data_IF_628437608237
#
_entry.id   IF_628437608237
#
_cell.length_a   1.000
_cell.length_b   1.000
_cell.length_c   1.000
_cell.angle_alpha   90.00
_cell.angle_beta   90.00
_cell.angle_gamma   90.00
#
_symmetry.space_group_name_H-M   'P 1'
#
loop_
_entity.id
_entity.type
_entity.pdbx_description
1 polymer ?
#
# COMPACT_ATOMS: atom_id res chain seq x y z
N UNK A 1 18.39 -9.75 -31.67
CA UNK A 1 19.68 -9.31 -31.24
C UNK A 1 19.58 -8.45 -30.03
N UNK A 2 20.38 -8.12 -28.94
CA UNK A 2 20.17 -7.33 -28.49
C UNK A 2 21.18 -5.94 -28.15
N UNK A 3 20.99 -4.63 -27.87
CA UNK A 3 21.37 -3.27 -28.42
C UNK A 3 22.94 -3.63 -28.04
N UNK A 4 23.28 -4.34 -26.83
CA UNK A 4 24.91 -4.78 -26.67
C UNK A 4 25.41 -6.20 -27.57
N UNK A 5 24.72 -6.89 -27.91
CA UNK A 5 25.17 -8.34 -28.96
C UNK A 5 25.57 -7.21 -30.47
N UNK A 6 24.90 -5.78 -30.41
CA UNK A 6 25.44 -5.10 -31.63
C UNK A 6 25.97 -4.11 -31.58
N UNK A 7 26.48 -3.41 -30.38
CA UNK A 7 27.42 -2.45 -29.74
C UNK A 7 28.51 -3.51 -29.91
N UNK A 8 28.52 -4.54 -29.16
CA UNK A 8 29.85 -5.76 -28.83
C UNK A 8 30.09 -5.76 -30.65
N UNK A 9 29.02 -6.41 -31.13
CA UNK A 9 29.28 -6.91 -32.72
C UNK A 9 30.02 -6.09 -33.77
N UNK A 10 29.64 -4.12 -33.68
CA UNK A 10 30.10 -3.16 -34.27
C UNK A 10 31.28 -3.10 -33.10
N UNK A 11 31.48 -3.00 -32.40
CA UNK A 11 32.92 -3.20 -31.38
C UNK A 11 33.96 -4.04 -32.28
N UNK A 12 33.44 -5.46 -31.80
CA UNK A 12 34.47 -6.77 -32.27
C UNK A 12 34.65 -6.60 -33.81
N UNK A 13 33.73 -6.56 -34.60
CA UNK A 13 34.30 -5.91 -36.23
C UNK A 13 35.34 -4.33 -36.47
N UNK A 14 35.28 -3.71 -35.37
CA UNK A 14 36.31 -3.11 -35.41
C UNK A 14 37.38 -3.29 -34.95
N UNK A 15 37.07 -4.31 -33.75
CA UNK A 15 38.31 -5.00 -33.02
C UNK A 15 39.49 -6.28 -34.45
N UNK A 16 38.57 -6.85 -34.48
CA UNK A 16 38.90 -7.73 -35.80
C UNK A 16 39.91 -7.27 -36.69
N UNK A 17 39.65 -6.04 -37.46
CA UNK A 17 39.76 -5.34 -38.75
C UNK A 17 41.13 -4.32 -38.70
N UNK A 18 41.42 -4.38 -37.33
CA UNK A 18 42.65 -3.14 -37.52
C UNK A 18 43.97 -3.37 -36.56
N UNK A 19 44.96 -4.25 -36.49
CA UNK A 19 46.25 -3.55 -35.95
C UNK A 19 46.46 -2.20 -35.89
N UNK A 20 45.69 -1.26 -35.01
CA UNK A 20 45.81 0.16 -35.12
C UNK A 20 44.49 0.95 -35.11
N UNK A 21 44.47 1.71 -33.51
CA UNK A 21 42.86 1.88 -33.97
C UNK A 21 43.02 3.45 -34.05
N UNK A 22 42.15 3.69 -34.80
CA UNK A 22 42.29 5.03 -35.60
C UNK A 22 41.46 5.81 -34.06
N UNK A 23 41.68 7.06 -34.13
CA UNK A 23 41.27 8.04 -32.79
C UNK A 23 39.25 8.07 -33.17
N UNK A 24 38.79 8.20 -34.32
CA UNK A 24 37.61 7.84 -34.19
C UNK A 24 36.91 6.40 -34.01
N UNK A 25 37.58 5.19 -34.03
CA UNK A 25 37.42 4.23 -33.19
C UNK A 25 37.55 4.29 -32.08
N UNK A 26 38.94 4.50 -31.53
CA UNK A 26 38.69 4.92 -29.73
C UNK A 26 37.55 5.43 -29.21
N UNK A 27 37.32 6.29 -30.06
CA UNK A 27 35.57 7.23 -29.55
C UNK A 27 34.76 6.19 -29.34
N UNK A 28 34.39 5.20 -30.53
CA UNK A 28 32.98 4.21 -30.16
C UNK A 28 33.16 3.48 -28.85
N UNK A 29 34.31 2.95 -29.07
CA UNK A 29 34.43 1.80 -27.47
C UNK A 29 34.92 2.99 -26.05
N UNK A 30 35.13 3.89 -26.40
CA UNK A 30 35.09 4.57 -25.17
C UNK A 30 33.30 5.06 -24.56
N UNK A 31 33.08 5.35 -25.62
CA UNK A 31 31.49 5.51 -25.74
C UNK A 31 30.50 4.62 -25.41
N UNK A 32 30.73 3.19 -26.13
CA UNK A 32 30.09 2.03 -25.48
C UNK A 32 30.34 1.48 -24.11
N UNK A 33 31.43 1.68 -23.56
CA UNK A 33 32.00 1.53 -21.98
C UNK A 33 31.19 2.03 -20.79
N UNK A 34 31.09 3.53 -21.53
CA UNK A 34 30.23 4.25 -20.94
C UNK A 34 28.58 4.08 -20.49
N UNK A 35 28.01 3.49 -21.57
CA UNK A 35 26.91 3.23 -22.28
C UNK A 35 26.46 2.04 -21.21
N UNK A 36 27.64 1.72 -20.93
CA UNK A 36 26.85 0.35 -20.25
C UNK A 36 27.18 0.49 -19.33
N UNK A 37 28.43 1.22 -18.44
CA UNK A 37 28.77 1.24 -16.84
C UNK A 37 27.36 2.22 -16.39
N UNK A 38 26.40 2.72 -17.27
CA UNK A 38 24.95 3.47 -17.36
C UNK A 38 23.81 2.37 -16.96
N UNK A 39 23.77 1.73 -18.09
CA UNK A 39 22.78 0.25 -18.20
C UNK A 39 22.94 -0.46 -17.01
N UNK A 40 24.07 -0.65 -16.59
CA UNK A 40 23.88 -1.58 -15.69
C UNK A 40 23.82 -1.20 -14.09
N UNK A 41 23.60 0.68 -14.00
CA UNK A 41 23.28 1.23 -12.65
C UNK A 41 22.29 0.43 -11.54
N UNK A 42 21.54 0.77 -10.47
CA UNK A 42 21.05 -0.28 -10.18
C UNK A 42 19.49 1.07 -10.27
N UNK A 43 18.28 0.26 -10.89
CA UNK A 43 17.08 1.18 -11.18
C UNK A 43 16.93 1.21 -12.50
N UNK A 44 17.49 1.11 -13.40
CA UNK A 44 17.60 0.94 -14.66
C UNK A 44 16.73 -0.58 -15.32
N UNK A 45 15.39 -0.63 -15.46
CA UNK A 45 14.78 -1.73 -15.82
C UNK A 45 15.26 -2.73 -17.36
N UNK A 46 15.96 -3.86 -17.01
CA UNK A 46 16.25 -4.69 -18.05
C UNK A 46 15.49 -5.93 -18.20
N UNK A 47 15.35 -6.05 -19.19
CA UNK A 47 13.62 -6.82 -19.56
C UNK A 47 14.52 -8.46 -20.22
N UNK A 48 13.88 -9.28 -19.65
CA UNK A 48 14.55 -11.18 -19.62
C UNK A 48 15.70 -11.37 -18.90
N UNK A 49 15.65 -12.73 -19.58
CA UNK A 49 17.20 -13.67 -19.13
C UNK A 49 18.54 -12.82 -19.76
N UNK A 50 18.17 -11.27 -20.32
CA UNK A 50 19.50 -10.73 -21.17
C UNK A 50 19.53 -9.62 -20.48
N UNK A 51 20.48 -9.60 -19.27
CA UNK A 51 20.82 -8.38 -18.97
C UNK A 51 21.11 -7.23 -19.46
N UNK A 52 21.13 -6.79 -20.10
CA UNK A 52 21.56 -5.80 -21.19
C UNK A 52 20.46 -5.11 -22.30
N UNK A 53 19.06 -4.90 -22.07
CA UNK A 53 18.37 -4.65 -23.22
C UNK A 53 17.33 -3.52 -22.22
N UNK A 54 17.90 -2.48 -22.73
CA UNK A 54 17.29 -0.83 -22.01
C UNK A 54 15.94 -0.83 -22.92
N UNK A 55 14.81 -0.40 -21.99
CA UNK A 55 13.23 0.03 -22.49
C UNK A 55 13.92 1.20 -23.26
N UNK A 56 13.51 1.59 -24.17
CA UNK A 56 13.27 2.84 -25.31
C UNK A 56 13.21 4.04 -24.20
N UNK A 57 12.31 3.90 -23.34
CA UNK A 57 11.78 5.12 -22.36
C UNK A 57 12.99 5.50 -21.39
N UNK A 58 14.04 4.32 -21.37
CA UNK A 58 15.39 4.07 -20.50
C UNK A 58 16.66 4.96 -21.29
N UNK A 59 16.41 4.65 -22.75
CA UNK A 59 17.61 4.91 -23.48
C UNK A 59 17.57 6.64 -23.53
N UNK A 60 16.74 7.41 -23.45
CA UNK A 60 16.32 9.04 -23.76
C UNK A 60 17.13 9.58 -22.13
N UNK A 61 16.83 9.06 -21.29
CA UNK A 61 17.95 9.70 -20.30
C UNK A 61 19.06 9.37 -20.09
N UNK A 62 19.66 8.08 -20.60
CA UNK A 62 21.52 7.84 -20.90
C UNK A 62 21.69 8.87 -21.58
N UNK A 63 21.18 8.67 -23.14
CA UNK A 63 20.79 10.54 -24.05
C UNK A 63 21.36 11.43 -23.35
N UNK A 64 20.70 11.29 -22.61
CA UNK A 64 20.59 13.30 -22.09
C UNK A 64 21.59 12.93 -21.43
N UNK A 65 22.00 12.44 -20.56
CA UNK A 65 23.25 12.57 -19.01
C UNK A 65 24.74 12.40 -19.83
N UNK A 66 24.78 11.83 -21.33
CA UNK A 66 26.42 11.70 -21.71
C UNK A 66 26.21 12.87 -22.96
N UNK A 67 24.95 13.76 -23.23
CA UNK A 67 25.23 15.17 -24.04
C UNK A 67 25.93 15.96 -24.00
N UNK A 68 26.55 15.97 -22.66
CA UNK A 68 27.47 17.12 -22.51
C UNK A 68 28.65 16.51 -22.69
N UNK A 69 29.35 15.45 -22.87
CA UNK A 69 30.56 14.68 -23.49
C UNK A 69 30.44 14.12 -24.42
N UNK A 70 29.59 14.16 -25.07
CA UNK A 70 29.46 13.45 -26.33
C UNK A 70 28.43 13.69 -27.66
N UNK A 71 28.43 13.81 -28.84
CA UNK A 71 27.91 14.58 -29.80
C UNK A 71 26.39 13.74 -29.83
N UNK A 72 25.15 14.47 -29.95
CA UNK A 72 24.10 14.07 -29.67
C UNK A 72 23.91 12.62 -31.16
N UNK A 73 24.24 13.33 -32.10
CA UNK A 73 23.83 12.17 -33.43
C UNK A 73 25.10 11.30 -32.92
N UNK A 74 26.02 10.80 -32.07
CA UNK A 74 26.72 9.89 -32.09
C UNK A 74 25.96 8.50 -31.09
N UNK A 75 25.37 10.13 -29.81
CA UNK A 75 24.25 9.10 -28.98
C UNK A 75 23.44 8.60 -30.10
N UNK A 76 22.41 8.72 -30.93
CA UNK A 76 21.40 8.62 -31.05
C UNK A 76 21.54 7.46 -32.12
N UNK A 77 22.64 7.35 -32.56
CA UNK A 77 23.22 6.16 -33.18
C UNK A 77 23.40 4.97 -32.60
N UNK A 78 24.37 5.37 -31.76
CA UNK A 78 25.03 4.32 -30.77
C UNK A 78 23.50 3.23 -29.95
N UNK A 79 22.59 4.27 -29.02
CA UNK A 79 21.30 3.83 -28.56
C UNK A 79 20.26 3.51 -29.65
N UNK A 80 20.08 3.57 -30.93
CA UNK A 80 19.03 3.52 -31.72
C UNK A 80 18.02 4.31 -31.76
N UNK A 81 18.31 5.37 -31.64
CA UNK A 81 17.16 6.54 -31.05
C UNK A 81 16.69 7.58 -32.39
N UNK A 82 16.13 7.48 -32.92
CA UNK A 82 16.04 8.40 -33.98
C UNK A 82 16.04 10.09 -33.09
N UNK A 83 16.95 10.89 -33.83
CA UNK A 83 17.32 12.29 -33.38
C UNK A 83 15.74 13.23 -33.20
N UNK A 84 14.99 13.22 -34.02
CA UNK A 84 13.87 13.57 -33.87
C UNK A 84 12.89 13.23 -32.13
N UNK A 85 12.99 12.06 -31.91
CA UNK A 85 12.34 11.27 -30.79
C UNK A 85 13.05 11.99 -29.54
N UNK A 86 14.53 12.24 -29.71
CA UNK A 86 14.98 12.69 -28.73
C UNK A 86 15.11 14.08 -28.88
N UNK A 87 14.88 15.11 -29.64
CA UNK A 87 14.54 16.40 -29.67
C UNK A 87 13.56 16.57 -28.73
N UNK A 88 12.32 15.82 -29.50
CA UNK A 88 10.97 16.11 -28.76
C UNK A 88 10.89 15.44 -27.32
N UNK A 89 11.72 14.01 -26.84
CA UNK A 89 11.12 13.67 -25.25
C UNK A 89 11.85 15.44 -24.47
N UNK A 90 13.39 15.78 -25.15
CA UNK A 90 14.14 16.12 -24.09
C UNK A 90 13.04 17.77 -23.86
N UNK A 91 12.29 18.21 -25.12
CA UNK A 91 11.18 19.14 -24.70
C UNK A 91 10.34 19.20 -24.25
N UNK A 92 9.68 17.64 -24.30
CA UNK A 92 8.63 17.49 -23.11
C UNK A 92 8.99 17.32 -21.40
N UNK A 93 10.29 16.77 -21.40
CA UNK A 93 10.90 16.95 -19.97
C UNK A 93 10.89 17.97 -19.69
N UNK A 94 11.15 19.21 -20.43
CA UNK A 94 11.17 20.27 -19.83
C UNK A 94 10.04 20.77 -19.97
N UNK A 95 8.59 20.38 -20.27
CA UNK A 95 7.51 21.27 -20.16
C UNK A 95 6.86 20.36 -19.17
N UNK A 96 6.30 21.73 -18.23
CA UNK A 96 5.88 21.45 -16.78
C UNK A 96 4.06 21.28 -17.13
N UNK A 97 3.74 20.11 -16.96
CA UNK A 97 2.33 20.30 -17.28
C UNK A 97 1.28 21.00 -16.42
N UNK A 98 1.08 22.19 -15.63
CA UNK A 98 -0.02 22.50 -14.65
C UNK A 98 -1.33 21.78 -14.12
N UNK A 99 -1.91 21.25 -15.52
CA UNK A 99 -3.07 20.18 -14.92
C UNK A 99 -2.57 18.62 -13.81
N UNK A 100 -1.04 18.39 -14.22
CA UNK A 100 -0.85 17.29 -13.37
C UNK A 100 -0.28 18.05 -11.96
N UNK A 101 0.31 19.14 -12.02
CA UNK A 101 0.87 19.76 -11.18
C UNK A 101 -0.46 19.91 -9.69
N UNK A 102 -1.50 20.53 -10.45
CA UNK A 102 -3.20 21.06 -9.33
C UNK A 102 -3.11 19.27 -9.06
N UNK A 103 -3.22 17.88 -10.03
CA UNK A 103 -3.99 17.05 -9.87
C UNK A 103 -2.63 16.30 -8.54
N UNK A 104 -1.66 16.58 -8.36
CA UNK A 104 -0.78 15.83 -7.79
C UNK A 104 -0.91 16.24 -6.28
N UNK A 105 -1.00 17.81 -6.18
CA UNK A 105 -1.67 18.77 -5.25
C UNK A 105 -2.83 18.18 -4.42
N UNK A 106 -4.02 17.76 -5.21
CA UNK A 106 -5.22 17.46 -4.62
C UNK A 106 -5.07 15.93 -3.92
N UNK A 107 -4.48 15.37 -4.60
CA UNK A 107 -3.95 13.88 -4.61
C UNK A 107 -3.21 13.75 -2.65
N UNK A 108 -2.29 14.70 -2.70
CA UNK A 108 -2.06 15.00 -1.19
C UNK A 108 -2.48 15.67 -0.37
N UNK A 109 -3.65 16.53 -1.01
CA UNK A 109 -4.60 17.26 0.13
C UNK A 109 -5.60 15.58 0.51
N UNK A 110 -5.87 15.48 -0.27
CA UNK A 110 -7.33 14.03 -0.02
C UNK A 110 -6.32 13.27 0.69
N UNK A 111 -5.19 12.89 0.48
CA UNK A 111 -4.26 11.38 1.86
C UNK A 111 -3.82 12.45 3.13
N UNK A 112 -3.53 13.70 2.66
CA UNK A 112 -3.76 14.64 3.92
C UNK A 112 -5.15 14.39 4.99
N UNK A 113 -6.15 14.75 4.45
CA UNK A 113 -7.28 14.35 4.94
C UNK A 113 -7.73 12.95 5.91
N UNK A 114 -7.48 12.02 5.05
CA UNK A 114 -7.51 10.77 5.43
C UNK A 114 -6.19 10.06 6.62
N UNK A 115 -5.25 11.20 7.28
CA UNK A 115 -4.32 11.21 8.19
C UNK A 115 -3.45 10.07 7.52
N UNK A 116 -3.27 9.55 6.21
CA UNK A 116 -2.11 8.42 5.56
C UNK A 116 -2.85 7.20 5.42
N UNK A 117 -3.90 6.85 5.70
CA UNK A 117 -4.88 6.01 5.75
C UNK A 117 -5.23 5.46 4.24
N UNK A 118 -5.83 6.36 3.37
CA UNK A 118 -6.27 6.20 2.19
C UNK A 118 -5.21 5.76 1.06
N UNK A 119 -5.61 4.63 0.57
CA UNK A 119 -4.73 3.91 -0.62
C UNK A 119 -5.38 4.39 -1.81
N UNK A 120 -4.71 4.01 -3.27
CA UNK A 120 -5.18 4.28 -4.44
C UNK A 120 -6.72 4.20 -4.88
N UNK A 121 -7.22 3.24 -4.25
CA UNK A 121 -8.90 2.90 -4.23
C UNK A 121 -9.59 4.16 -3.65
N UNK A 122 -9.22 4.69 -2.22
CA UNK A 122 -10.04 5.56 -1.36
C UNK A 122 -10.03 6.57 -2.06
N UNK A 123 -8.75 6.95 -2.27
CA UNK A 123 -8.20 8.42 -2.93
C UNK A 123 -9.17 8.64 -4.17
N UNK A 124 -9.04 7.48 -5.31
CA UNK A 124 -10.00 7.58 -6.47
C UNK A 124 -11.30 7.97 -6.18
N UNK A 125 -11.85 7.02 -5.28
CA UNK A 125 -13.42 7.39 -4.82
C UNK A 125 -13.62 8.84 -4.45
N UNK A 126 -12.73 9.36 -3.13
CA UNK A 126 -12.63 10.46 -2.97
C UNK A 126 -12.24 11.88 -3.68
N UNK A 127 -11.50 11.73 -4.48
CA UNK A 127 -11.40 12.66 -5.68
C UNK A 127 -12.42 12.50 -6.62
N UNK A 128 -12.78 11.73 -6.92
CA UNK A 128 -13.86 11.51 -7.95
C UNK A 128 -15.67 12.16 -7.64
N UNK A 129 -15.48 11.82 -5.85
CA UNK A 129 -16.67 12.71 -5.18
C UNK A 129 -17.03 13.98 -4.85
N UNK A 130 -15.17 14.66 -5.07
CA UNK A 130 -15.31 16.07 -5.25
C UNK A 130 -14.97 16.37 -6.52
N UNK A 131 -15.88 15.87 -7.93
CA UNK A 131 -15.65 16.50 -8.86
C UNK A 131 -14.03 16.03 -9.84
N UNK A 132 -13.24 15.23 -9.67
CA UNK A 132 -12.00 15.04 -10.40
C UNK A 132 -11.97 13.65 -10.76
N UNK A 133 -13.11 13.47 -11.72
CA UNK A 133 -13.00 12.17 -12.23
C UNK A 133 -11.80 11.20 -12.15
N UNK A 134 -11.22 10.01 -11.27
CA UNK A 134 -9.92 9.57 -11.22
C UNK A 134 -10.35 7.84 -11.27
N UNK A 135 -9.25 7.51 -11.80
CA UNK A 135 -9.38 5.58 -11.73
C UNK A 135 -8.56 5.63 -10.91
N UNK A 136 -8.46 4.13 -10.07
CA UNK A 136 -8.11 3.94 -9.34
C UNK A 136 -6.63 3.41 -9.54
N UNK A 137 -5.78 3.46 -11.20
CA UNK A 137 -4.65 3.04 -11.90
C UNK A 137 -3.90 4.39 -12.00
N UNK A 138 -5.12 5.29 -12.15
CA UNK A 138 -4.14 7.08 -12.21
C UNK A 138 -3.74 7.79 -10.84
N UNK A 139 -4.76 7.13 -10.00
CA UNK A 139 -4.61 7.87 -8.58
C UNK A 139 -3.34 6.67 -8.30
N UNK A 140 -2.72 5.38 -8.21
CA UNK A 140 -1.76 4.39 -7.67
C UNK A 140 -0.62 5.19 -8.23
N UNK A 141 -0.59 4.99 -10.08
CA UNK A 141 0.27 5.72 -10.63
C UNK A 141 0.93 7.46 -10.09
N UNK A 142 -0.05 8.05 -9.42
CA UNK A 142 0.59 9.55 -9.17
C UNK A 142 0.82 9.37 -7.01
N UNK A 143 0.37 7.98 -6.70
CA UNK A 143 1.03 7.99 -5.19
C UNK A 143 2.24 7.54 -5.70
N UNK A 144 2.29 6.31 -6.48
CA UNK A 144 4.08 6.26 -6.59
C UNK A 144 4.88 7.22 -6.82
N UNK A 145 4.70 8.47 -7.61
CA UNK A 145 4.94 9.35 -8.28
C UNK A 145 5.42 10.56 -7.23
N UNK A 146 4.37 10.53 -6.03
CA UNK A 146 4.48 11.60 -4.90
C UNK A 146 5.17 10.56 -4.07
N UNK A 147 5.62 9.54 -4.39
CA UNK A 147 6.09 8.83 -2.75
C UNK A 147 5.25 8.39 -1.36
N UNK A 148 3.70 8.53 -1.85
CA UNK A 148 2.93 8.01 -0.70
C UNK A 148 2.50 6.63 -1.05
N UNK A 149 2.08 6.29 0.81
CA UNK A 149 2.18 4.89 0.85
C UNK A 149 0.63 4.90 1.64
N UNK A 150 -0.07 3.86 1.58
CA UNK A 150 -1.46 4.08 2.67
C UNK A 150 -0.64 3.23 3.70
N UNK A 151 -0.72 3.95 4.97
CA UNK A 151 -0.33 3.50 6.59
C UNK A 151 -1.50 3.44 7.16
N UNK A 152 -1.86 1.79 6.88
CA UNK A 152 -3.25 1.54 7.89
C UNK A 152 -2.67 0.99 9.13
N UNK A 153 -3.19 1.53 10.56
CA UNK A 153 -2.77 1.06 11.60
C UNK A 153 -2.90 -0.84 11.45
N UNK A 154 -1.76 -1.39 11.78
CA UNK A 154 -1.81 -2.73 12.14
C UNK A 154 -2.49 -3.45 13.32
N UNK A 155 -3.09 -4.77 12.69
CA UNK A 155 -3.79 -5.16 13.92
C UNK A 155 -3.56 -4.97 15.09
N UNK A 156 -4.44 -4.54 15.86
CA UNK A 156 -4.36 -3.87 17.49
C UNK A 156 -3.64 -5.83 17.92
N UNK A 157 -2.69 -5.54 18.67
CA UNK A 157 -2.14 -6.89 19.60
C UNK A 157 -2.92 -6.57 20.73
N UNK A 158 -3.90 -7.04 21.07
CA UNK A 158 -4.03 -7.72 22.28
C UNK A 158 -3.24 -8.05 23.05
N UNK A 159 -2.92 -7.90 24.58
CA UNK A 159 -2.21 -8.78 25.35
C UNK A 159 -2.95 -9.77 25.59
N UNK A 160 -2.16 -11.28 24.93
CA UNK A 160 -2.69 -12.70 25.36
C UNK A 160 -2.55 -13.11 27.04
N UNK A 161 -3.53 -12.99 27.72
CA UNK A 161 -3.77 -13.28 28.98
C UNK A 161 -3.69 -14.47 29.12
N UNK A 162 -2.95 -15.24 28.94
CA UNK A 162 -2.28 -16.71 29.11
C UNK A 162 -2.44 -16.89 30.63
N UNK A 163 -2.11 -15.86 31.73
CA UNK A 163 -2.16 -16.04 33.08
C UNK A 163 -3.76 -16.29 33.37
N UNK A 164 -4.47 -17.30 33.76
CA UNK A 164 -5.45 -17.21 34.71
C UNK A 164 -5.51 -17.01 35.91
N UNK A 165 -5.91 -15.80 36.60
CA UNK A 165 -5.66 -15.74 37.92
C UNK A 165 -5.81 -16.08 39.22
N UNK A 166 -4.65 -16.36 39.39
CA UNK A 166 -4.47 -17.44 40.66
C UNK A 166 -4.99 -17.44 42.02
N UNK A 167 -6.03 -15.99 42.19
CA UNK A 167 -6.49 -15.70 43.02
C UNK A 167 -7.98 -16.83 43.36
N UNK A 168 -8.80 -17.15 42.23
CA UNK A 168 -9.74 -18.03 41.93
C UNK A 168 -10.15 -18.99 40.89
N UNK A 169 -10.04 -20.05 41.30
CA UNK A 169 -10.17 -21.28 40.08
C UNK A 169 -11.53 -21.34 39.15
N UNK A 170 -11.23 -21.31 37.96
CA UNK A 170 -12.06 -21.09 36.81
C UNK A 170 -12.56 -22.53 36.79
N UNK A 171 -13.96 -22.36 37.32
CA UNK A 171 -14.72 -23.37 37.19
C UNK A 171 -15.32 -23.87 36.08
N UNK A 172 -15.50 -23.26 35.53
CA UNK A 172 -16.55 -23.11 33.93
C UNK A 172 -15.31 -23.95 32.82
N UNK A 173 -14.08 -23.47 33.09
CA UNK A 173 -12.89 -24.02 31.95
C UNK A 173 -13.67 -24.12 30.67
N UNK A 174 -14.46 -22.70 30.31
CA UNK A 174 -14.85 -22.92 29.03
C UNK A 174 -16.09 -23.52 28.22
N UNK A 175 -16.55 -24.87 29.36
CA UNK A 175 -17.20 -25.67 29.30
C UNK A 175 -18.72 -24.85 29.40
N UNK A 176 -18.92 -24.52 27.63
CA UNK A 176 -20.24 -24.05 27.92
C UNK A 176 -21.41 -24.72 27.14
N UNK A 177 -21.36 -26.06 27.28
CA UNK A 177 -22.34 -27.07 26.77
C UNK A 177 -22.75 -27.96 28.35
N UNK A 178 -23.64 -27.18 29.40
CA UNK A 178 -24.45 -27.30 30.50
C UNK A 178 -25.55 -28.08 30.33
N UNK A 179 -25.60 -29.13 31.12
CA UNK A 179 -26.72 -30.33 31.02
C UNK A 179 -27.91 -29.90 31.53
N UNK A 180 -28.45 -28.80 32.07
CA UNK A 180 -29.35 -28.64 32.60
C UNK A 180 -29.52 -27.43 32.77
N UNK A 181 -30.81 -26.47 32.71
CA UNK A 181 -31.45 -24.86 32.42
C UNK A 181 -30.76 -24.36 34.47
N UNK A 182 -30.42 -22.88 34.81
CA UNK A 182 -29.78 -22.06 35.82
C UNK A 182 -28.87 -22.97 36.66
N UNK A 183 -28.14 -23.88 35.86
CA UNK A 183 -27.34 -23.63 36.34
C UNK A 183 -25.83 -23.01 36.04
N UNK A 184 -25.72 -22.35 35.10
CA UNK A 184 -24.50 -21.41 34.74
C UNK A 184 -25.03 -20.34 33.78
N UNK A 185 -25.09 -19.39 34.60
CA UNK A 185 -25.34 -17.83 33.86
C UNK A 185 -24.52 -16.86 33.07
N UNK A 186 -24.61 -16.49 31.84
CA UNK A 186 -23.44 -15.31 31.49
C UNK A 186 -23.87 -14.08 31.74
N UNK A 187 -23.05 -13.46 31.87
CA UNK A 187 -23.12 -12.23 31.51
C UNK A 187 -22.32 -11.03 31.23
N UNK A 188 -22.85 -10.28 30.36
CA UNK A 188 -21.88 -8.98 29.82
C UNK A 188 -22.56 -7.74 29.42
N UNK A 189 -21.55 -6.68 29.60
CA UNK A 189 -22.19 -5.69 29.77
C UNK A 189 -21.14 -4.76 28.22
N UNK A 190 -22.24 -4.46 27.57
CA UNK A 190 -22.07 -3.61 26.00
C UNK A 190 -22.94 -2.44 26.34
N UNK A 191 -22.21 -1.49 25.37
CA UNK A 191 -22.35 -0.17 25.09
C UNK A 191 -23.81 0.03 23.81
N UNK A 192 -24.65 0.40 23.62
CA UNK A 192 -25.31 0.45 22.64
C UNK A 192 -25.70 2.07 22.29
N UNK A 193 -25.84 2.65 20.73
CA UNK A 193 -26.04 3.72 20.36
C UNK A 193 -28.11 3.99 20.75
N UNK A 194 -27.62 4.90 21.31
CA UNK A 194 -29.57 5.28 21.64
C UNK A 194 -30.17 6.14 21.13
N UNK A 195 -29.47 6.39 19.47
CA UNK A 195 -29.48 7.46 18.92
C UNK A 195 -29.43 8.96 19.05
N UNK A 196 -29.24 9.91 20.60
CA UNK A 196 -29.07 10.74 20.83
C UNK A 196 -27.34 10.15 21.71
N UNK A 197 -27.68 9.38 22.17
CA UNK A 197 -26.02 8.87 23.49
C UNK A 197 -26.07 7.54 23.02
N UNK A 198 -24.97 7.49 23.97
CA UNK A 198 -24.62 5.97 23.81
C UNK A 198 -24.72 5.29 25.58
N UNK A 199 -25.40 4.67 25.39
CA UNK A 199 -25.82 4.14 26.79
C UNK A 199 -25.66 2.49 26.87
N UNK A 200 -25.41 1.98 28.10
CA UNK A 200 -24.95 0.72 28.54
C UNK A 200 -26.05 -0.07 28.76
N UNK A 201 -25.82 -1.36 28.38
CA UNK A 201 -26.70 -2.38 28.34
C UNK A 201 -26.38 -3.57 29.17
N UNK A 202 -26.78 -3.88 30.17
CA UNK A 202 -26.11 -5.71 31.12
C UNK A 202 -27.41 -6.51 30.78
N UNK A 203 -26.65 -7.68 30.21
CA UNK A 203 -27.44 -8.88 30.23
C UNK A 203 -27.07 -9.94 30.57
N UNK A 204 -27.92 -10.45 31.16
CA UNK A 204 -27.72 -11.93 32.06
C UNK A 204 -28.50 -12.94 30.77
N UNK A 205 -27.55 -14.20 30.49
CA UNK A 205 -28.43 -15.23 29.56
C UNK A 205 -28.09 -16.55 30.76
N UNK A 206 -29.22 -17.82 30.46
CA UNK A 206 -28.74 -19.02 30.53
C UNK A 206 -28.29 -19.94 29.31
N UNK A 207 -26.82 -19.72 30.04
CA UNK A 207 -26.26 -21.20 28.89
C UNK A 207 -26.89 -22.30 28.41
N UNK A 208 -27.19 -22.77 29.38
CA UNK A 208 -28.11 -23.60 28.58
C UNK A 208 -29.41 -23.61 27.73
N UNK A 209 -30.34 -22.64 27.83
CA UNK A 209 -31.58 -22.28 26.85
C UNK A 209 -31.11 -21.34 26.17
N UNK A 210 -29.52 -20.96 25.88
CA UNK A 210 -29.40 -19.58 25.39
C UNK A 210 -30.42 -18.34 24.99
N UNK A 211 -31.12 -18.31 26.03
CA UNK A 211 -32.17 -17.32 26.50
C UNK A 211 -31.61 -16.42 27.32
N UNK A 212 -32.04 -14.84 27.34
CA UNK A 212 -31.58 -14.13 27.94
C UNK A 212 -33.03 -13.40 29.10
N UNK A 213 -32.22 -13.94 30.28
CA UNK A 213 -33.64 -14.15 31.50
C UNK A 213 -33.06 -12.91 32.26
N UNK A 214 -31.96 -12.08 31.81
CA UNK A 214 -32.15 -10.85 32.63
C UNK A 214 -31.63 -9.81 31.90
N UNK A 215 -31.85 -8.20 31.95
CA UNK A 215 -31.39 -7.45 31.30
C UNK A 215 -31.61 -6.00 32.07
N UNK A 216 -30.95 -5.09 31.74
CA UNK A 216 -30.81 -2.96 32.02
C UNK A 216 -30.45 -2.40 31.51
N UNK A 217 -30.79 -1.30 31.02
CA UNK A 217 -30.45 -0.15 30.24
C UNK A 217 -30.05 0.56 31.49
N UNK A 218 -28.47 1.92 30.77
CA UNK A 218 -28.44 2.96 31.67
C UNK A 218 -27.49 3.78 30.89
N UNK A 219 -27.93 4.98 31.67
CA UNK A 219 -26.51 5.89 31.14
C UNK A 219 -24.86 5.83 32.01
N UNK A 220 -25.04 5.17 32.54
CA UNK A 220 -23.78 5.02 33.62
C UNK A 220 -23.97 3.45 33.58
N UNK A 221 -22.28 2.83 33.70
CA UNK A 221 -22.03 1.66 33.73
C UNK A 221 -21.83 1.38 35.58
N UNK A 222 -22.43 1.22 36.37
CA UNK A 222 -22.27 1.29 37.46
C UNK A 222 -22.72 -0.02 37.97
N UNK A 223 -22.87 -0.16 39.33
CA UNK A 223 -23.31 -1.69 40.19
C UNK A 223 -25.01 -2.12 39.95
N UNK A 224 -25.74 -0.59 40.15
CA UNK A 224 -26.95 -0.66 39.95
C UNK A 224 -27.28 -0.66 38.35
N UNK A 225 -26.85 -0.53 37.87
CA UNK A 225 -26.92 -1.17 36.21
C UNK A 225 -26.83 -3.13 36.30
N UNK A 226 -26.06 -3.68 36.83
CA UNK A 226 -25.57 -4.64 37.14
C UNK A 226 -26.73 -5.59 37.74
N UNK A 227 -26.92 -4.87 39.21
CA UNK A 227 -27.83 -5.11 40.13
C UNK A 227 -29.43 -5.42 39.53
N UNK A 228 -29.23 -4.59 38.83
CA UNK A 228 -30.88 -4.69 38.28
C UNK A 228 -31.21 -5.59 37.46
N UNK A 229 -30.28 -5.91 36.10
CA UNK A 229 -30.05 -6.98 35.50
C UNK A 229 -30.07 -8.34 36.09
N UNK A 230 -29.35 -8.46 36.88
CA UNK A 230 -28.88 -9.43 37.91
C UNK A 230 -30.46 -10.16 39.31
N UNK A 231 -30.84 -8.92 39.56
CA UNK A 231 -32.35 -8.84 40.47
C UNK A 231 -33.32 -9.76 39.21
N UNK A 232 -33.46 -8.77 38.01
CA UNK A 232 -34.28 -9.21 36.92
C UNK A 232 -34.16 -11.24 36.74
N UNK A 233 -33.39 -11.45 36.46
CA UNK A 233 -32.81 -12.91 35.95
C UNK A 233 -33.50 -13.41 37.38
N UNK A 234 -33.02 -13.52 38.50
CA UNK A 234 -33.34 -14.70 39.65
C UNK A 234 -35.33 -14.03 39.75
N UNK A 235 -35.58 -13.27 39.55
CA UNK A 235 -37.14 -13.36 39.48
C UNK A 235 -38.00 -14.05 38.30
N UNK A 236 -37.52 -13.48 37.01
CA UNK A 236 -37.60 -14.85 35.76
C UNK A 236 -37.30 -16.46 36.08
N UNK A 237 -36.67 -16.76 36.80
CA UNK A 237 -36.11 -17.71 36.87
C UNK A 237 -37.29 -19.19 38.11
N UNK A 238 -37.42 -17.57 38.95
CA UNK A 238 -38.36 -18.23 40.09
C UNK A 238 -39.80 -17.74 39.95
N UNK A 239 -40.12 -17.88 38.77
CA UNK A 239 -41.36 -17.36 38.29
C UNK A 239 -41.65 -18.67 37.09
N UNK A 240 -40.68 -19.23 36.47
CA UNK A 240 -40.58 -20.52 35.71
C UNK A 240 -40.38 -22.20 36.53
N UNK A 241 -39.94 -22.05 37.96
CA UNK A 241 -40.64 -22.89 38.94
C UNK A 241 -41.25 -23.42 39.70
#
# INVERSE_FOLDING_TARGET
>A
MSILARIIMKSATVIAYSTGLNEGQNHWVTLSSKILSYACEPGVSQEGYRALDVRLAERFPIAARLSDSHTVVSLCSALEIHRSSYRYWRKRRDTVNPARVRLCSEIRRAWNQSRGSAGARTLAEMLTQNGIPMSRYRAGRLMKYLNLSSCQPGKHHYKNARQEHTCLPNLLKRQFAVPEPDRVWCGDITYIWAGNRWCYLAVVMDLFARRVIGWSLSANADTALISSALRMACKTVANIT
#
